data_IF_496359131073
#
_entry.id   IF_496359131073
#
_cell.length_a   1.000
_cell.length_b   1.000
_cell.length_c   1.000
_cell.angle_alpha   90.00
_cell.angle_beta   90.00
_cell.angle_gamma   90.00
#
_symmetry.space_group_name_H-M   'P 1'
#
loop_
_entity.id
_entity.type
_entity.pdbx_description
1 polymer ?
#
# COMPACT_ATOMS: atom_id res chain seq x y z
N UNK A 1 14.58 11.32 3.09
CA UNK A 1 15.00 9.91 2.08
C UNK A 1 16.00 10.30 1.11
N UNK A 2 15.59 11.11 0.05
CA UNK A 2 17.04 11.39 -1.16
C UNK A 2 18.19 11.34 -0.59
N UNK A 3 18.43 12.21 0.70
CA UNK A 3 19.67 12.51 1.30
C UNK A 3 20.61 11.31 1.18
N UNK A 4 19.46 10.33 2.14
CA UNK A 4 20.48 8.17 2.53
C UNK A 4 20.48 8.32 1.17
N UNK A 5 20.11 8.16 0.16
CA UNK A 5 20.15 7.78 -1.26
C UNK A 5 21.29 7.78 -1.74
N UNK A 6 21.56 9.38 -1.95
CA UNK A 6 22.78 10.04 -2.44
C UNK A 6 24.20 9.26 -1.43
N UNK A 7 23.87 9.60 -0.09
CA UNK A 7 24.93 9.52 0.55
C UNK A 7 25.87 7.76 0.57
N UNK A 8 24.24 6.77 0.33
CA UNK A 8 25.07 5.50 0.09
C UNK A 8 25.11 5.26 -1.30
N UNK A 9 25.11 5.86 -2.08
CA UNK A 9 25.28 5.77 -3.32
C UNK A 9 27.07 6.53 -3.40
N UNK A 10 27.29 7.41 -3.21
CA UNK A 10 28.63 7.99 -2.88
C UNK A 10 29.73 7.05 -2.09
N UNK A 11 28.90 6.79 -0.94
CA UNK A 11 29.90 5.80 -0.23
C UNK A 11 30.46 4.24 -0.60
N UNK A 12 29.19 3.83 -1.10
CA UNK A 12 29.20 2.48 -1.60
C UNK A 12 29.17 2.63 -3.18
N UNK A 13 30.03 3.07 -3.87
CA UNK A 13 30.14 3.29 -5.25
C UNK A 13 30.28 1.34 -6.42
N UNK A 14 30.83 0.93 -5.95
CA UNK A 14 30.82 -0.44 -6.21
C UNK A 14 30.09 -1.40 -6.06
N UNK A 15 28.43 -0.70 -4.82
CA UNK A 15 27.76 -1.90 -4.43
C UNK A 15 26.35 -1.52 -5.54
N UNK A 16 26.19 -0.05 -5.24
CA UNK A 16 25.23 0.99 -5.33
C UNK A 16 25.09 1.71 -6.68
N UNK A 17 23.92 1.24 -7.69
CA UNK A 17 23.24 2.53 -8.34
C UNK A 17 22.44 2.83 -8.31
N UNK A 18 22.83 4.90 -8.64
CA UNK A 18 21.22 5.54 -7.96
C UNK A 18 20.59 6.28 -9.19
N UNK A 19 19.61 5.92 -9.79
CA UNK A 19 19.24 7.11 -10.96
C UNK A 19 17.61 7.41 -10.58
N UNK A 20 17.31 7.95 -11.75
CA UNK A 20 16.10 8.40 -11.97
C UNK A 20 15.03 7.52 -12.89
N UNK A 21 14.14 7.09 -12.18
CA UNK A 21 13.14 6.10 -12.87
C UNK A 21 12.58 7.16 -13.79
N UNK A 22 11.72 8.10 -12.89
CA UNK A 22 10.19 8.70 -13.80
C UNK A 22 10.55 10.07 -12.68
N UNK A 23 9.97 10.91 -13.20
CA UNK A 23 9.28 12.19 -12.32
C UNK A 23 8.25 11.76 -12.23
N UNK A 24 7.52 12.32 -11.37
CA UNK A 24 6.26 12.48 -10.77
C UNK A 24 5.46 12.94 -10.97
N UNK A 25 3.91 13.48 -10.78
CA UNK A 25 3.37 14.51 -11.23
C UNK A 25 3.46 15.86 -11.09
N UNK A 26 4.33 16.04 -10.03
CA UNK A 26 4.77 17.89 -9.50
C UNK A 26 6.38 17.78 -10.04
N UNK A 27 6.50 16.42 -10.64
CA UNK A 27 8.12 16.88 -11.04
C UNK A 27 9.16 16.23 -10.30
N UNK A 28 9.27 15.73 -9.48
CA UNK A 28 9.79 14.84 -8.08
C UNK A 28 10.70 14.22 -8.55
N UNK A 29 11.92 13.77 -8.51
CA UNK A 29 12.40 12.47 -8.84
C UNK A 29 12.40 11.63 -8.10
N UNK A 30 11.37 10.37 -8.79
CA UNK A 30 11.18 8.96 -8.32
C UNK A 30 12.63 8.25 -8.48
N UNK A 31 13.17 8.10 -7.33
CA UNK A 31 14.80 7.19 -6.99
C UNK A 31 14.73 5.89 -7.36
N UNK A 32 15.54 4.86 -8.42
CA UNK A 32 15.49 3.80 -7.91
C UNK A 32 16.90 3.11 -7.72
N UNK A 33 17.07 2.21 -6.66
CA UNK A 33 18.50 2.20 -6.27
C UNK A 33 18.42 0.28 -6.32
N UNK A 34 19.54 0.16 -7.41
CA UNK A 34 20.22 -1.15 -7.26
C UNK A 34 21.65 -1.45 -6.34
N UNK A 35 21.11 -2.37 -5.64
CA UNK A 35 22.29 -2.89 -4.58
C UNK A 35 22.55 -4.43 -5.52
N UNK A 36 24.07 -4.29 -5.82
CA UNK A 36 24.51 -5.45 -6.48
C UNK A 36 26.28 -5.60 -6.09
N UNK A 37 26.82 -6.46 -5.97
CA UNK A 37 28.56 -6.76 -6.03
C UNK A 37 28.85 -6.68 -7.45
N UNK A 38 29.14 -5.17 -8.04
CA UNK A 38 29.45 -5.02 -9.47
C UNK A 38 30.63 -5.99 -9.72
N UNK A 39 31.20 -6.22 -9.16
CA UNK A 39 32.63 -6.92 -9.74
C UNK A 39 32.18 -8.93 -9.65
N UNK A 40 31.21 -8.92 -9.13
CA UNK A 40 30.72 -10.32 -9.42
C UNK A 40 29.52 -10.38 -10.41
N UNK A 41 29.75 -9.58 -11.34
CA UNK A 41 29.03 -9.48 -11.94
C UNK A 41 27.83 -8.38 -12.64
N UNK A 42 27.04 -8.17 -13.44
CA UNK A 42 26.02 -6.90 -13.13
C UNK A 42 24.98 -7.99 -12.69
N UNK A 43 24.03 -7.14 -11.86
CA UNK A 43 22.68 -6.84 -11.58
C UNK A 43 21.52 -7.68 -12.74
N UNK A 44 22.05 -7.38 -13.69
CA UNK A 44 20.88 -8.04 -14.75
C UNK A 44 21.32 -9.79 -15.14
N UNK A 45 22.43 -9.96 -14.53
CA UNK A 45 22.96 -11.54 -14.87
C UNK A 45 22.98 -12.43 -13.61
N UNK A 46 21.86 -11.73 -12.50
CA UNK A 46 21.80 -12.42 -11.40
C UNK A 46 20.38 -12.65 -10.71
N UNK A 47 20.30 -13.66 -9.92
CA UNK A 47 18.46 -13.72 -9.98
C UNK A 47 18.45 -12.11 -8.54
N UNK A 48 17.29 -11.53 -8.93
CA UNK A 48 17.48 -10.54 -8.06
C UNK A 48 15.48 -10.49 -7.42
N UNK A 49 15.39 -9.53 -6.49
CA UNK A 49 14.78 -9.17 -5.70
C UNK A 49 13.85 -7.52 -5.46
N UNK A 50 12.69 -7.33 -5.79
CA UNK A 50 12.45 -5.73 -5.70
C UNK A 50 12.04 -5.63 -4.33
N UNK A 51 12.24 -4.73 -3.46
CA UNK A 51 11.29 -3.89 -2.71
C UNK A 51 11.11 -2.69 -2.47
N UNK A 52 9.90 -2.45 -2.35
CA UNK A 52 9.47 -1.13 -2.52
C UNK A 52 8.54 -0.48 -1.33
N UNK A 53 8.13 1.02 -0.98
CA UNK A 53 7.24 1.36 0.22
C UNK A 53 6.56 2.55 -0.74
N UNK A 54 6.17 3.39 -0.17
CA UNK A 54 5.50 4.41 0.21
C UNK A 54 4.80 5.02 -1.10
N UNK A 55 4.17 4.44 -1.74
CA UNK A 55 2.71 4.54 -2.85
C UNK A 55 1.78 5.02 -2.43
N UNK A 56 1.51 4.66 -1.02
CA UNK A 56 0.12 5.62 -0.31
C UNK A 56 0.94 6.52 0.58
N UNK A 57 0.35 8.06 0.49
CA UNK A 57 0.88 9.19 1.17
C UNK A 57 1.02 8.85 2.23
N UNK A 58 0.57 8.52 2.72
CA UNK A 58 0.79 8.49 4.53
C UNK A 58 1.43 7.14 5.37
N UNK A 59 1.79 6.30 4.94
CA UNK A 59 2.60 4.84 4.96
C UNK A 59 4.13 5.16 4.87
N UNK A 60 4.45 6.54 5.64
CA UNK A 60 6.01 6.55 5.87
C UNK A 60 6.88 5.10 6.20
N UNK A 61 6.28 5.35 7.35
CA UNK A 61 6.67 3.26 8.12
C UNK A 61 7.07 2.49 6.61
N UNK A 62 6.38 2.26 5.64
CA UNK A 62 6.74 1.50 4.43
C UNK A 62 7.80 2.19 3.95
N UNK A 63 8.30 3.33 3.80
CA UNK A 63 9.06 3.98 3.54
C UNK A 63 10.35 3.96 3.77
N UNK A 64 10.01 3.87 5.69
CA UNK A 64 11.60 3.50 5.97
C UNK A 64 12.04 2.04 7.05
N UNK A 65 10.93 1.50 6.15
CA UNK A 65 10.88 -0.21 6.11
C UNK A 65 12.28 -0.62 5.22
N UNK A 66 12.11 -0.16 3.92
CA UNK A 66 13.19 -0.33 2.81
C UNK A 66 14.57 0.65 3.40
N UNK A 67 14.48 1.70 3.84
CA UNK A 67 15.64 2.55 4.31
C UNK A 67 16.36 1.99 5.11
N UNK A 68 15.58 1.26 6.44
CA UNK A 68 16.58 0.49 7.64
C UNK A 68 17.03 -0.81 6.49
N UNK A 69 16.22 -1.80 5.81
CA UNK A 69 16.91 -2.81 5.46
C UNK A 69 17.79 -2.54 3.90
N UNK A 70 18.13 -1.13 3.39
CA UNK A 70 19.51 -1.04 2.71
C UNK A 70 20.47 -0.12 3.72
N UNK A 71 20.19 0.28 4.75
CA UNK A 71 21.38 0.17 6.04
C UNK A 71 22.15 -1.01 6.18
N UNK A 72 21.29 -1.80 6.53
CA UNK A 72 21.49 -3.16 7.60
C UNK A 72 22.10 -4.12 6.47
N UNK A 73 21.84 -3.96 5.35
CA UNK A 73 22.95 -4.39 4.04
C UNK A 73 23.84 -4.17 3.82
N UNK A 74 24.01 -2.36 3.91
CA UNK A 74 25.30 -1.88 3.45
C UNK A 74 26.06 -2.16 5.15
N UNK A 75 25.92 -1.80 6.04
CA UNK A 75 26.54 -1.95 7.02
C UNK A 75 26.97 -3.24 7.86
N UNK A 76 26.23 -4.10 6.76
CA UNK A 76 26.92 -5.29 7.78
C UNK A 76 27.72 -6.17 6.10
N UNK A 77 27.23 -5.42 4.98
CA UNK A 77 28.15 -6.54 3.80
C UNK A 77 29.89 -6.45 3.89
N UNK A 78 30.65 -7.27 3.91
CA UNK A 78 32.13 -7.82 4.62
C UNK A 78 32.01 -8.02 5.93
N UNK A 79 31.02 -7.53 6.88
CA UNK A 79 30.74 -8.40 8.01
C UNK A 79 30.49 -9.34 8.75
N UNK A 80 29.12 -9.51 8.28
CA UNK A 80 28.01 -10.86 8.34
C UNK A 80 28.23 -11.94 6.64
N UNK A 81 28.45 -13.19 7.18
CA UNK A 81 29.07 -13.80 6.01
C UNK A 81 27.87 -13.99 4.94
N UNK A 82 26.56 -14.11 5.53
CA UNK A 82 25.21 -14.46 4.92
C UNK A 82 24.58 -13.48 3.96
N UNK A 83 24.75 -11.87 4.36
CA UNK A 83 24.65 -10.47 3.48
C UNK A 83 25.67 -10.37 2.69
N UNK A 84 27.02 -10.69 2.66
CA UNK A 84 27.71 -11.15 2.07
C UNK A 84 27.83 -12.01 1.11
N UNK A 85 27.16 -12.86 0.89
CA UNK A 85 26.77 -14.09 0.27
C UNK A 85 25.61 -13.43 -1.09
N UNK A 86 24.51 -12.73 -0.20
CA UNK A 86 23.50 -12.60 -0.67
C UNK A 86 23.99 -11.20 -2.01
N UNK A 87 24.73 -10.46 -1.34
CA UNK A 87 24.77 -9.07 -2.40
C UNK A 87 25.60 -9.62 -3.19
N UNK A 88 26.82 -10.35 -3.56
CA UNK A 88 27.83 -11.25 -3.67
C UNK A 88 26.98 -11.51 -4.90
N UNK A 89 25.86 -12.76 -4.81
CA UNK A 89 25.50 -13.50 -5.89
C UNK A 89 23.88 -13.42 -6.17
N UNK A 90 23.13 -12.06 -5.73
CA UNK A 90 21.86 -11.30 -6.00
C UNK A 90 22.14 -9.81 -6.47
N UNK A 91 20.85 -9.61 -7.19
CA UNK A 91 20.63 -8.14 -6.98
C UNK A 91 19.69 -7.51 -6.59
N UNK A 92 19.44 -6.49 -5.51
CA UNK A 92 18.52 -6.32 -4.49
C UNK A 92 18.65 -4.86 -5.47
N UNK A 93 16.90 -4.39 -5.59
CA UNK A 93 15.67 -3.51 -5.63
C UNK A 93 15.55 -2.80 -5.10
N UNK A 94 15.83 -1.33 -4.60
CA UNK A 94 14.95 -1.02 -4.00
C UNK A 94 14.46 0.22 -3.87
N UNK A 95 13.15 0.29 -3.53
CA UNK A 95 12.74 1.63 -4.24
C UNK A 95 11.72 2.07 -2.79
N UNK A 96 12.04 2.36 -1.39
CA UNK A 96 11.71 3.08 -0.39
C UNK A 96 10.64 4.36 -0.80
N UNK A 97 10.64 5.10 -1.89
CA UNK A 97 9.72 6.01 -2.11
C UNK A 97 8.81 5.73 -3.65
N UNK A 98 7.96 5.29 -3.78
CA UNK A 98 7.10 5.27 -4.77
C UNK A 98 5.93 6.85 -5.43
N UNK A 99 5.53 7.40 -4.83
CA UNK A 99 4.66 8.69 -4.52
C UNK A 99 5.47 9.70 -3.77
N UNK A 100 6.30 10.41 -4.19
CA UNK A 100 6.89 11.81 -3.70
C UNK A 100 5.91 12.52 -3.35
N UNK A 101 5.37 12.77 -4.52
CA UNK A 101 4.45 13.88 -4.29
C UNK A 101 3.28 13.98 -2.58
N UNK A 102 2.57 12.66 -2.83
CA UNK A 102 1.49 12.31 -2.13
C UNK A 102 2.10 12.47 -0.34
N UNK A 103 3.19 12.09 -0.08
CA UNK A 103 4.39 12.01 0.77
C UNK A 103 4.40 13.08 1.22
N UNK A 104 4.99 13.95 0.34
CA UNK A 104 5.33 15.27 0.92
C UNK A 104 3.95 16.07 1.21
N UNK A 105 2.89 16.10 0.33
CA UNK A 105 1.64 16.11 0.80
C UNK A 105 1.46 16.01 2.31
N UNK A 106 1.44 14.66 2.63
CA UNK A 106 0.84 14.28 4.04
C UNK A 106 1.84 14.71 5.24
N UNK A 107 3.47 14.77 5.10
CA UNK A 107 4.05 15.38 5.69
C UNK A 107 4.01 16.89 5.89
N UNK A 108 3.73 17.76 4.87
CA UNK A 108 3.88 19.08 5.02
C UNK A 108 2.63 19.67 5.10
N UNK A 109 1.55 19.27 4.89
CA UNK A 109 0.26 19.77 4.73
C UNK A 109 -0.78 19.09 6.45
N UNK A 110 -1.80 19.61 6.65
CA UNK A 110 -2.84 19.09 7.28
C UNK A 110 -3.59 18.20 6.84
N UNK A 111 -2.83 17.63 5.28
CA UNK A 111 -4.25 16.81 4.78
C UNK A 111 -3.58 15.59 4.84
N UNK A 112 -4.99 14.57 5.06
CA UNK A 112 -4.81 13.06 5.54
C UNK A 112 -4.67 11.93 3.88
N UNK A 113 -4.55 13.32 2.95
CA UNK A 113 -4.70 12.45 1.39
C UNK A 113 -3.79 11.00 1.65
N UNK A 114 -4.48 10.34 1.32
CA UNK A 114 -4.30 8.81 1.32
C UNK A 114 -3.14 8.69 0.09
N UNK A 115 -3.00 9.38 -1.18
CA UNK A 115 -2.98 9.34 -2.66
C UNK A 115 -2.38 10.17 -3.20
N UNK A 116 -2.25 10.19 -4.44
CA UNK A 116 -1.21 11.26 -4.82
C UNK A 116 -2.13 12.37 -5.60
N UNK A 117 -1.77 13.36 -5.38
CA UNK A 117 -2.28 15.34 -5.73
C UNK A 117 -2.82 15.00 -7.13
N UNK A 118 -4.23 14.93 -7.22
CA UNK A 118 -4.91 15.24 -8.47
C UNK A 118 -5.16 13.99 -9.28
N UNK A 119 -5.90 13.00 -8.50
CA UNK A 119 -7.30 12.74 -9.31
C UNK A 119 -8.30 13.82 -9.69
N UNK A 120 -9.22 14.22 -10.48
CA UNK A 120 -10.43 14.85 -10.95
C UNK A 120 -11.55 14.12 -10.54
N UNK A 121 -11.40 13.65 -9.34
CA UNK A 121 -12.26 12.95 -8.38
C UNK A 121 -13.14 13.75 -8.08
N UNK A 122 -14.46 13.21 -8.60
CA UNK A 122 -15.71 13.85 -7.51
C UNK A 122 -16.48 12.71 -7.25
N UNK A 123 -16.40 12.53 -5.69
CA UNK A 123 -16.88 11.47 -4.87
C UNK A 123 -18.18 11.45 -5.01
N UNK A 124 -19.03 11.88 -5.56
CA UNK A 124 -20.07 12.26 -4.40
C UNK A 124 -21.34 13.05 -5.60
N UNK A 125 -20.47 13.44 -7.02
CA UNK A 125 -21.35 14.14 -7.91
C UNK A 125 -22.20 15.32 -7.86
N UNK A 126 -22.42 15.58 -7.07
CA UNK A 126 -22.23 17.33 -6.52
C UNK A 126 -21.94 18.29 -7.55
N UNK A 127 -20.89 17.89 -8.49
CA UNK A 127 -20.43 19.03 -9.45
C UNK A 127 -19.26 19.99 -8.63
N UNK A 128 -18.70 19.43 -7.29
CA UNK A 128 -17.44 20.99 -6.97
C UNK A 128 -16.21 19.61 -6.32
N UNK A 129 -15.14 19.92 -6.38
CA UNK A 129 -13.95 19.38 -6.15
C UNK A 129 -13.24 19.85 -4.81
N UNK A 130 -12.70 18.66 -3.93
CA UNK A 130 -11.70 18.93 -3.09
C UNK A 130 -12.27 19.81 -1.92
N UNK A 131 -13.88 19.47 -1.45
CA UNK A 131 -14.78 20.45 -0.23
C UNK A 131 -14.57 20.59 0.97
N UNK A 132 -14.16 19.04 1.07
CA UNK A 132 -14.07 18.49 3.02
C UNK A 132 -13.02 17.84 3.29
N UNK A 133 -11.55 18.86 3.81
CA UNK A 133 -10.71 18.07 4.03
C UNK A 133 -11.16 17.75 5.54
N UNK A 134 -10.13 17.26 6.29
CA UNK A 134 -10.52 17.05 7.53
C UNK A 134 -9.93 18.56 8.12
N UNK A 135 -10.75 18.48 9.12
CA UNK A 135 -10.03 20.11 9.71
C UNK A 135 -9.76 20.05 10.99
N UNK A 136 -8.76 21.16 11.72
CA UNK A 136 -8.22 20.73 12.94
C UNK A 136 -8.94 22.36 13.76
N UNK A 137 -9.92 21.72 14.18
CA UNK A 137 -11.36 22.17 15.09
C UNK A 137 -10.64 22.95 16.35
N UNK A 138 -9.25 22.77 17.15
CA UNK A 138 -9.17 23.23 18.49
C UNK A 138 -7.54 23.98 17.63
N UNK A 139 -6.99 24.02 16.83
CA UNK A 139 -5.94 25.08 16.44
C UNK A 139 -4.64 24.21 16.50
N UNK A 140 -4.46 23.33 17.26
CA UNK A 140 -3.18 22.91 17.81
C UNK A 140 -2.39 22.06 16.78
N UNK A 141 -2.58 22.06 15.48
CA UNK A 141 -2.04 21.88 14.37
C UNK A 141 -2.00 19.96 14.01
N UNK A 142 -2.77 19.33 14.98
CA UNK A 142 -3.15 17.83 14.88
C UNK A 142 -4.95 17.67 14.44
N UNK A 143 -4.63 16.75 13.53
CA UNK A 143 -6.30 16.54 13.20
C UNK A 143 -5.84 14.89 13.66
N UNK A 144 -7.35 15.15 14.67
CA UNK A 144 -7.44 13.49 15.60
C UNK A 144 -8.48 12.51 15.15
N UNK A 145 -8.51 11.83 15.94
CA UNK A 145 -9.86 10.62 15.29
C UNK A 145 -10.61 10.68 16.79
N UNK A 146 -11.93 11.35 16.47
CA UNK A 146 -13.11 11.70 17.63
C UNK A 146 -13.41 10.63 17.96
N UNK A 147 -13.91 9.88 19.16
CA UNK A 147 -15.19 8.71 19.09
C UNK A 147 -16.20 9.47 19.82
N UNK A 148 -17.22 8.56 19.12
CA UNK A 148 -18.46 9.13 19.45
C UNK A 148 -19.39 7.29 19.84
N UNK A 149 -19.70 8.11 20.92
CA UNK A 149 -20.17 6.79 22.02
C UNK A 149 -21.57 6.52 21.48
N UNK A 150 -22.18 5.53 20.46
CA UNK A 150 -23.07 5.41 20.29
C UNK A 150 -24.78 5.30 21.49
N UNK A 151 -25.33 6.26 20.73
CA UNK A 151 -26.76 6.81 21.73
C UNK A 151 -28.02 6.56 21.28
N UNK A 152 -28.33 6.28 19.91
CA UNK A 152 -29.29 5.77 19.04
C UNK A 152 -29.23 4.08 18.50
N UNK A 153 -30.67 4.13 18.28
CA UNK A 153 -30.75 2.49 17.79
C UNK A 153 -30.04 2.44 16.59
N UNK A 154 -29.81 3.12 15.32
CA UNK A 154 -29.17 3.40 14.16
C UNK A 154 -27.73 3.51 14.74
N UNK A 155 -27.19 3.99 15.64
CA UNK A 155 -25.82 4.55 15.90
C UNK A 155 -25.34 3.51 16.81
N UNK A 156 -26.07 2.60 17.21
CA UNK A 156 -25.28 1.18 17.84
C UNK A 156 -25.67 -0.14 16.83
N UNK A 157 -25.93 -0.18 15.70
CA UNK A 157 -26.18 -0.73 14.74
C UNK A 157 -25.15 -0.66 14.19
N UNK A 158 -24.59 0.52 13.65
CA UNK A 158 -23.40 1.24 12.81
C UNK A 158 -22.38 0.76 14.41
N UNK A 159 -22.16 1.29 15.39
CA UNK A 159 -21.09 1.07 16.02
C UNK A 159 -20.11 -0.53 15.93
N UNK A 160 -19.01 0.27 15.88
CA UNK A 160 -18.06 -1.07 15.92
C UNK A 160 -16.45 -1.07 15.75
N UNK A 161 -16.14 0.03 17.11
CA UNK A 161 -15.50 -0.03 18.25
C UNK A 161 -16.02 -0.09 19.10
N UNK A 162 -14.74 -0.49 20.20
CA UNK A 162 -14.82 -1.02 22.04
C UNK A 162 -13.70 -0.39 22.29
N UNK A 163 -13.26 0.16 23.92
CA UNK A 163 -11.82 0.53 24.60
C UNK A 163 -11.58 -0.65 24.36
N UNK A 164 -10.06 -0.61 24.11
CA UNK A 164 -9.45 -2.08 23.78
C UNK A 164 -9.29 -2.64 25.36
N UNK A 165 -9.54 -3.79 25.24
CA UNK A 165 -9.59 -4.22 27.23
C UNK A 165 -8.25 -4.64 27.28
N UNK A 166 -6.94 -4.68 26.35
CA UNK A 166 -5.67 -4.82 27.13
C UNK A 166 -5.52 -3.17 27.22
N UNK A 167 -5.48 -2.29 26.90
CA UNK A 167 -5.54 -0.70 27.13
C UNK A 167 -6.70 -0.19 28.21
N UNK A 168 -6.72 -0.10 29.54
CA UNK A 168 -8.02 0.11 30.37
C UNK A 168 -7.76 1.34 30.35
N UNK A 169 -6.72 2.38 30.60
CA UNK A 169 -6.98 3.30 30.13
C UNK A 169 -7.71 4.38 28.88
N UNK A 170 -8.65 3.67 28.25
CA UNK A 170 -8.91 4.24 27.31
C UNK A 170 -9.02 4.79 26.11
N UNK A 171 -7.34 5.19 25.95
CA UNK A 171 -6.92 5.54 24.72
C UNK A 171 -6.55 4.74 23.27
N UNK A 172 -6.94 3.57 23.85
CA UNK A 172 -7.02 2.59 22.20
C UNK A 172 -8.33 2.21 21.96
N UNK A 173 -8.52 2.47 20.96
CA UNK A 173 -9.77 1.54 20.56
C UNK A 173 -9.44 0.33 19.71
N UNK A 174 -10.37 -1.02 19.59
CA UNK A 174 -10.33 -2.06 19.12
C UNK A 174 -11.58 -2.31 18.39
N UNK A 175 -11.31 -2.26 16.90
CA UNK A 175 -12.63 -2.72 15.85
C UNK A 175 -13.23 -3.95 16.33
N UNK A 176 -14.40 -3.96 16.12
CA UNK A 176 -15.25 -5.20 16.41
C UNK A 176 -16.15 -5.13 14.97
N UNK A 177 -16.92 -6.19 15.13
CA UNK A 177 -18.41 -6.21 14.28
C UNK A 177 -19.04 -4.99 14.15
N UNK A 178 -19.63 -4.62 13.38
CA UNK A 178 -20.83 -3.56 13.44
C UNK A 178 -22.57 -3.97 14.27
N UNK A 179 -22.97 -3.49 15.11
CA UNK A 179 -23.10 -3.79 15.89
C UNK A 179 -22.40 -4.31 17.33
N UNK A 180 -21.56 -4.57 17.31
CA UNK A 180 -20.83 -5.02 18.54
C UNK A 180 -19.63 -3.93 19.53
N UNK A 181 -19.55 -2.84 19.05
CA UNK A 181 -19.37 -1.13 19.44
C UNK A 181 -19.92 -0.64 20.32
N UNK A 182 -19.39 -0.40 21.42
CA UNK A 182 -19.81 0.92 22.23
C UNK A 182 -19.71 2.04 21.26
N UNK A 183 -18.40 2.29 20.44
CA UNK A 183 -18.30 3.76 19.89
C UNK A 183 -18.14 3.52 18.09
N UNK A 184 -18.10 4.96 18.00
CA UNK A 184 -17.92 5.02 16.17
C UNK A 184 -16.81 6.18 16.26
N UNK A 185 -16.06 5.63 15.73
CA UNK A 185 -14.83 6.68 15.14
C UNK A 185 -14.91 7.67 13.54
N UNK A 186 -14.59 8.64 14.03
CA UNK A 186 -14.38 9.99 13.42
C UNK A 186 -13.02 10.65 13.10
N UNK A 187 -12.99 10.79 11.68
CA UNK A 187 -11.61 12.26 11.85
C UNK A 187 -12.48 13.73 12.05
N UNK A 188 -11.47 14.52 12.97
CA UNK A 188 -12.07 15.28 12.89
C UNK A 188 -11.94 16.75 11.62
N UNK A 189 -13.15 17.26 11.81
CA UNK A 189 -13.80 18.42 10.88
C UNK A 189 -15.16 18.44 10.95
N UNK A 190 -15.41 18.98 10.24
CA UNK A 190 -16.91 19.54 9.85
C UNK A 190 -17.54 19.55 8.39
N UNK A 191 -18.74 19.20 8.44
CA UNK A 191 -19.44 19.14 6.80
C UNK A 191 -19.69 20.08 6.43
N UNK A 192 -19.01 20.80 5.24
CA UNK A 192 -18.70 22.05 4.88
C UNK A 192 -19.72 22.41 4.06
N UNK A 193 -20.41 21.01 3.37
CA UNK A 193 -21.02 21.69 2.29
C UNK A 193 -22.77 21.27 2.59
N UNK A 194 -23.00 20.50 3.28
CA UNK A 194 -24.10 20.21 4.05
C UNK A 194 -24.58 18.92 3.81
N UNK A 195 -24.26 18.36 3.49
CA UNK A 195 -24.74 17.22 2.04
C UNK A 195 -25.12 16.23 3.31
N UNK A 196 -24.39 15.84 4.44
CA UNK A 196 -24.50 15.33 6.30
C UNK A 196 -23.44 14.50 6.20
N UNK A 197 -22.37 14.14 5.41
CA UNK A 197 -21.01 13.54 5.45
C UNK A 197 -20.05 14.59 5.78
N UNK A 198 -19.03 14.23 6.22
CA UNK A 198 -18.46 15.16 6.90
C UNK A 198 -16.47 14.18 6.64
N UNK A 199 -15.80 15.35 6.14
CA UNK A 199 -14.05 14.94 5.63
C UNK A 199 -14.58 13.84 4.50
N UNK A 200 -15.27 14.05 3.68
CA UNK A 200 -15.25 12.52 2.29
C UNK A 200 -14.58 12.85 0.78
N UNK A 201 -14.20 14.30 1.00
CA UNK A 201 -13.45 14.81 -0.49
C UNK A 201 -12.60 15.75 -0.05
N UNK A 202 -11.64 15.23 0.74
CA UNK A 202 -10.16 15.86 0.78
C UNK A 202 -9.35 15.93 -0.24
N UNK A 203 -8.06 16.24 -0.58
CA UNK A 203 -7.27 16.24 -2.20
C UNK A 203 -6.84 15.20 -2.03
N UNK A 204 -7.28 14.29 -3.00
CA UNK A 204 -6.77 13.41 -3.43
C UNK A 204 -7.28 12.06 -4.11
N UNK A 205 -7.55 11.07 -4.30
CA UNK A 205 -8.78 10.22 -4.82
C UNK A 205 -8.43 9.04 -5.56
N UNK A 206 -7.26 9.03 -5.94
CA UNK A 206 -6.49 7.78 -6.68
C UNK A 206 -5.42 6.84 -5.91
N UNK A 207 -5.92 5.43 -5.92
CA UNK A 207 -5.23 4.40 -5.36
C UNK A 207 -4.29 3.87 -6.47
N UNK A 208 -2.71 4.47 -6.27
CA UNK A 208 -1.51 3.87 -7.19
C UNK A 208 -2.01 2.43 -7.02
N UNK A 209 -2.05 1.75 -5.86
CA UNK A 209 -2.30 0.00 -6.03
C UNK A 209 -4.44 -0.58 -6.50
N UNK A 210 -4.85 0.48 -7.32
CA UNK A 210 -5.71 0.29 -7.87
C UNK A 210 -5.41 0.04 -9.37
N UNK A 211 -4.35 1.08 -10.14
CA UNK A 211 -3.70 1.30 -11.61
C UNK A 211 -3.20 0.22 -12.43
N UNK A 212 -3.13 -0.36 -11.29
CA UNK A 212 -2.00 -1.68 -11.99
C UNK A 212 -3.00 -2.21 -13.40
N UNK A 213 -2.08 -3.07 -14.52
CA UNK A 213 -2.84 -2.99 -15.62
C UNK A 213 -4.05 -4.30 -15.36
N UNK A 214 -3.48 -5.35 -14.04
CA UNK A 214 -3.89 -6.78 -13.90
C UNK A 214 -5.25 -7.02 -13.40
N UNK A 215 -6.34 -6.83 -13.98
CA UNK A 215 -7.33 -7.21 -13.50
C UNK A 215 -8.30 -5.67 -13.56
N UNK A 216 -7.46 -5.09 -13.86
CA UNK A 216 -7.97 -3.13 -13.60
C UNK A 216 -9.53 -3.17 -13.98
N UNK A 217 -10.16 -2.18 -13.17
CA UNK A 217 -11.83 -1.98 -13.29
C UNK A 217 -11.84 -0.03 -13.41
N UNK A 218 -12.61 -0.28 -14.38
CA UNK A 218 -12.99 1.34 -14.68
C UNK A 218 -13.50 1.90 -12.78
N UNK A 219 -13.61 3.25 -12.85
CA UNK A 219 -13.13 4.08 -11.65
C UNK A 219 -15.01 4.01 -10.87
N UNK A 220 -15.23 4.12 -10.30
CA UNK A 220 -17.10 3.75 -9.20
C UNK A 220 -17.87 5.19 -10.78
N UNK A 221 -18.40 4.34 -10.97
CA UNK A 221 -19.38 4.70 -11.94
C UNK A 221 -18.34 5.52 -13.77
N UNK A 222 -17.23 4.82 -13.67
CA UNK A 222 -16.87 4.60 -15.31
C UNK A 222 -17.77 3.50 -15.61
N UNK A 223 -18.79 3.09 -15.68
CA UNK A 223 -19.20 1.96 -15.43
C UNK A 223 -20.60 2.32 -15.93
N UNK A 224 -20.66 3.14 -17.20
CA UNK A 224 -21.47 3.54 -17.72
C UNK A 224 -23.05 2.25 -18.29
N UNK A 225 -22.79 1.01 -17.55
CA UNK A 225 -24.05 0.11 -18.45
C UNK A 225 -24.78 -0.92 -16.80
N UNK A 226 -23.51 -0.33 -15.69
CA UNK A 226 -24.43 -1.10 -14.22
C UNK A 226 -23.93 -2.32 -14.03
N UNK A 227 -23.17 -2.90 -14.70
CA UNK A 227 -22.78 -4.69 -14.57
C UNK A 227 -21.93 -5.18 -14.84
N UNK A 228 -20.80 -4.39 -14.61
CA UNK A 228 -19.32 -4.39 -14.28
C UNK A 228 -19.29 -3.93 -12.85
N UNK A 229 -17.84 -4.95 -12.44
CA UNK A 229 -17.13 -4.15 -11.44
C UNK A 229 -16.50 -2.53 -11.73
N UNK A 230 -17.00 -1.94 -10.35
CA UNK A 230 -16.01 -1.12 -10.29
C UNK A 230 -14.96 -0.76 -9.17
N UNK A 231 -13.38 0.30 -9.43
CA UNK A 231 -13.15 0.18 -8.61
C UNK A 231 -12.22 1.64 -7.93
N UNK A 232 -12.67 1.81 -7.02
CA UNK A 232 -12.75 3.30 -6.32
C UNK A 232 -11.13 3.67 -6.47
N UNK A 233 -10.55 4.59 -6.65
CA UNK A 233 -9.43 5.35 -7.10
C UNK A 233 -8.41 4.36 -8.32
N UNK A 234 -9.24 3.85 -9.06
CA UNK A 234 -8.41 3.00 -10.47
C UNK A 234 -7.67 3.95 -11.45
N UNK A 235 -8.73 5.48 -11.42
CA UNK A 235 -8.24 6.33 -12.22
C UNK A 235 -8.43 5.62 -13.30
N UNK A 236 -8.03 6.86 -15.31
CA UNK A 236 -8.79 7.32 -15.90
C UNK A 236 -8.92 5.43 -17.08
N UNK A 237 -7.37 4.93 -16.71
CA UNK A 237 -7.09 3.74 -17.32
C UNK A 237 -6.16 3.36 -16.87
N UNK A 238 -5.47 1.77 -17.32
CA UNK A 238 -4.80 1.05 -16.24
C UNK A 238 -3.02 1.93 -16.71
N UNK A 239 -2.44 2.34 -15.67
CA UNK A 239 -1.04 2.77 -15.11
C UNK A 239 -1.24 4.17 -16.26
N UNK A 240 -2.45 4.95 -15.63
CA UNK A 240 -2.83 6.46 -15.87
C UNK A 240 -1.55 7.33 -15.47
N UNK A 241 -1.31 7.13 -13.96
CA UNK A 241 -0.57 7.42 -13.25
C UNK A 241 1.53 7.33 -13.42
N UNK A 242 2.10 8.80 -13.68
CA UNK A 242 3.41 8.24 -13.79
C UNK A 242 4.10 7.07 -12.89
N UNK A 243 3.87 6.96 -11.73
CA UNK A 243 4.16 6.24 -10.30
C UNK A 243 4.23 4.58 -10.87
N UNK A 244 2.83 4.56 -11.23
CA UNK A 244 2.26 2.99 -11.08
C UNK A 244 3.31 2.90 -12.48
N UNK A 245 2.96 3.51 -13.32
CA UNK A 245 3.41 2.62 -14.85
C UNK A 245 5.19 3.29 -14.93
N UNK A 246 5.93 3.69 -13.91
CA UNK A 246 7.37 3.75 -13.74
C UNK A 246 7.48 1.85 -12.98
N UNK A 247 6.98 1.68 -12.25
CA UNK A 247 7.16 0.56 -11.68
C UNK A 247 7.14 -0.79 -12.43
N UNK A 248 5.85 -0.16 -13.10
CA UNK A 248 5.70 -1.99 -13.70
C UNK A 248 6.84 -1.62 -15.18
N UNK A 249 6.68 -0.50 -16.02
CA UNK A 249 7.65 -0.12 -16.73
C UNK A 249 9.12 -0.61 -16.72
N UNK A 250 9.58 -0.42 -15.51
CA UNK A 250 10.61 -0.75 -15.05
C UNK A 250 11.18 -2.60 -15.18
N UNK A 251 10.08 -2.73 -13.71
CA UNK A 251 9.76 -4.13 -14.09
C UNK A 251 9.59 -5.17 -15.15
N UNK A 252 9.12 -4.54 -16.26
CA UNK A 252 9.51 -5.01 -17.29
C UNK A 252 10.41 -5.34 -18.27
N UNK A 253 11.45 -4.17 -17.90
CA UNK A 253 13.11 -4.09 -18.30
C UNK A 253 14.06 -4.86 -16.95
N UNK A 254 13.68 -5.56 -16.34
CA UNK A 254 14.19 -6.36 -15.11
C UNK A 254 13.77 -7.83 -15.30
N UNK A 255 13.33 -8.79 -16.20
CA UNK A 255 13.11 -10.27 -16.12
C UNK A 255 13.70 -11.35 -15.23
N UNK A 256 15.01 -10.30 -14.52
CA UNK A 256 15.73 -11.62 -13.24
C UNK A 256 14.98 -11.19 -12.27
N UNK A 257 13.77 -10.54 -11.85
CA UNK A 257 13.17 -10.40 -10.58
C UNK A 257 12.77 -11.45 -10.62
N UNK A 258 12.72 -12.55 -9.22
CA UNK A 258 11.91 -13.38 -9.16
C UNK A 258 10.85 -13.27 -7.67
N UNK A 259 11.36 -12.58 -7.26
CA UNK A 259 10.58 -12.29 -5.80
C UNK A 259 10.40 -10.22 -5.69
N UNK A 260 9.20 -9.73 -5.59
CA UNK A 260 8.85 -8.57 -4.71
C UNK A 260 7.76 -9.05 -3.78
N UNK A 261 8.28 -7.61 -3.06
CA UNK A 261 7.44 -7.08 -1.86
C UNK A 261 7.48 -5.99 -1.57
N UNK A 262 6.24 -5.30 -1.68
CA UNK A 262 5.89 -3.89 -0.97
C UNK A 262 5.04 -3.76 0.21
N UNK A 263 5.83 -2.84 0.61
CA UNK A 263 5.69 -2.70 2.19
C UNK A 263 4.10 -1.77 1.90
N UNK A 264 3.06 -1.91 2.73
CA UNK A 264 2.17 -0.82 3.33
C UNK A 264 1.87 -0.56 4.51
N UNK A 265 1.16 -0.33 5.14
CA UNK A 265 0.47 0.21 6.53
C UNK A 265 -0.97 0.28 6.76
N UNK A 266 -1.76 -0.41 7.85
CA UNK A 266 -1.36 -0.33 9.07
C UNK A 266 -1.38 -1.64 9.86
N UNK A 267 -2.01 -2.98 8.97
CA UNK A 267 -2.21 -4.17 9.98
C UNK A 267 -1.10 -5.02 9.24
N UNK A 268 -1.41 -6.08 10.31
CA UNK A 268 0.14 -6.65 10.42
C UNK A 268 -0.65 -8.27 9.67
N UNK A 269 -0.13 -7.88 8.24
CA UNK A 269 -0.67 -8.80 7.08
C UNK A 269 0.63 -9.15 6.01
N UNK A 270 0.47 -10.23 5.84
CA UNK A 270 1.21 -10.92 4.13
C UNK A 270 0.23 -11.28 3.55
N UNK A 271 0.31 -10.50 2.69
CA UNK A 271 -0.94 -10.17 1.42
C UNK A 271 -0.48 -11.37 -0.27
N UNK A 272 -1.12 -12.12 -0.55
CA UNK A 272 -0.47 -12.33 -1.82
C UNK A 272 -1.97 -12.55 -3.16
N UNK A 273 -1.45 -12.71 -4.18
CA UNK A 273 -2.52 -12.63 -4.71
C UNK A 273 -3.63 -14.17 -4.97
N UNK A 274 -4.16 -14.10 -5.61
CA UNK A 274 -5.54 -13.84 -6.50
C UNK A 274 -6.20 -12.21 -5.47
N UNK A 275 -6.06 -11.03 -5.61
CA UNK A 275 -7.08 -10.55 -4.97
C UNK A 275 -8.40 -10.63 -5.37
N UNK A 276 -8.87 -11.08 -6.37
CA UNK A 276 -10.21 -11.47 -7.13
C UNK A 276 -10.30 -12.40 -6.82
N UNK A 277 -9.91 -13.53 -6.32
CA UNK A 277 -10.65 -15.08 -6.20
C UNK A 277 -9.78 -15.81 -4.92
N UNK A 278 -10.23 -17.14 -4.63
CA UNK A 278 -8.99 -17.86 -3.91
C UNK A 278 -7.68 -18.25 -4.58
N UNK A 279 -6.68 -18.24 -3.91
CA UNK A 279 -5.96 -19.13 -4.44
C UNK A 279 -6.02 -20.02 -5.04
N UNK A 280 -6.72 -21.18 -4.68
CA UNK A 280 -6.41 -22.28 -5.02
C UNK A 280 -7.96 -22.25 -6.45
N UNK A 281 -7.86 -21.43 -6.74
CA UNK A 281 -8.57 -21.27 -7.24
C UNK A 281 -8.51 -20.51 -9.31
N UNK A 282 -7.21 -20.18 -8.73
CA UNK A 282 -6.36 -19.57 -10.08
C UNK A 282 -4.91 -19.38 -10.19
N UNK A 283 -4.72 -19.92 -9.38
CA UNK A 283 -2.79 -20.13 -9.06
C UNK A 283 -2.40 -21.48 -9.40
N UNK A 284 -1.45 -22.18 -9.62
CA UNK A 284 -1.37 -22.87 -9.89
C UNK A 284 -0.74 -24.02 -9.22
N UNK A 285 -1.38 -25.37 -8.61
CA UNK A 285 -0.93 -25.71 -7.09
C UNK A 285 0.67 -25.84 -7.08
N UNK A 286 2.31 -25.88 -8.16
CA UNK A 286 3.18 -25.42 -7.94
C UNK A 286 3.85 -24.03 -7.00
N UNK A 287 3.28 -23.16 -7.54
CA UNK A 287 2.95 -21.93 -7.14
C UNK A 287 2.74 -21.71 -6.33
N UNK A 288 1.69 -21.51 -5.59
CA UNK A 288 0.68 -21.66 -4.52
C UNK A 288 1.49 -22.24 -3.40
N UNK A 289 2.16 -23.48 -3.81
CA UNK A 289 3.42 -24.11 -2.65
C UNK A 289 4.76 -23.38 -2.09
N UNK A 290 4.98 -22.92 -3.36
CA UNK A 290 5.93 -21.65 -3.07
C UNK A 290 5.66 -20.71 -2.58
N UNK A 291 4.47 -19.90 -2.31
CA UNK A 291 3.84 -18.83 -1.43
C UNK A 291 3.66 -19.41 -0.16
N UNK A 292 2.78 -20.88 -0.13
CA UNK A 292 2.95 -21.11 1.34
C UNK A 292 4.55 -21.65 2.24
N UNK A 293 5.32 -22.20 1.18
CA UNK A 293 6.37 -22.50 1.81
C UNK A 293 7.34 -20.67 2.58
N UNK A 294 7.02 -19.63 2.23
CA UNK A 294 7.29 -18.17 2.10
C UNK A 294 7.05 -17.48 3.29
N UNK A 295 5.23 -17.72 3.07
CA UNK A 295 4.34 -17.55 4.51
C UNK A 295 4.68 -18.00 5.69
N UNK A 296 5.30 -19.38 6.02
CA UNK A 296 5.81 -20.34 6.72
C UNK A 296 7.35 -20.02 7.32
N UNK A 297 7.68 -19.38 6.64
CA UNK A 297 9.33 -19.09 6.87
C UNK A 297 9.49 -18.28 7.68
N UNK A 298 9.20 -18.64 9.61
CA UNK A 298 10.16 -17.78 10.75
C UNK A 298 9.73 -16.36 10.60
N UNK A 299 8.63 -15.52 10.03
CA UNK A 299 8.40 -14.21 10.37
C UNK A 299 8.05 -13.79 11.53
N UNK A 300 8.15 -12.97 12.14
CA UNK A 300 8.09 -12.59 13.07
C UNK A 300 6.35 -12.52 13.43
N UNK A 301 5.78 -12.81 11.83
CA UNK A 301 3.97 -12.66 11.76
C UNK A 301 3.87 -14.77 12.18
N UNK A 302 3.44 -14.51 13.36
CA UNK A 302 3.52 -16.45 13.53
C UNK A 302 2.28 -16.58 12.57
N UNK A 303 2.04 -17.10 11.73
CA UNK A 303 0.99 -17.62 10.87
C UNK A 303 -0.29 -16.77 11.33
N UNK A 304 -0.25 -15.24 11.54
CA UNK A 304 -1.24 -14.85 11.54
C UNK A 304 -1.95 -13.87 10.35
N UNK A 305 -3.39 -14.14 10.87
CA UNK A 305 -3.99 -14.73 9.84
C UNK A 305 -3.96 -13.83 7.86
N UNK A 306 -3.89 -15.12 7.08
CA UNK A 306 -3.88 -14.97 5.95
C UNK A 306 -5.19 -14.37 5.63
N UNK A 307 -4.79 -12.97 5.36
CA UNK A 307 -5.58 -12.46 5.16
C UNK A 307 -5.71 -11.87 3.59
N UNK A 308 -6.52 -13.10 3.11
CA UNK A 308 -7.03 -12.73 1.66
C UNK A 308 -8.53 -11.36 2.46
N UNK A 309 -8.43 -10.32 1.26
CA UNK A 309 -9.15 -9.20 1.63
C UNK A 309 -10.69 -9.44 1.37
N UNK A 310 -11.08 -10.83 1.97
CA UNK A 310 -12.43 -11.15 2.33
C UNK A 310 -12.81 -10.79 3.59
N UNK A 311 -13.84 -10.29 3.89
CA UNK A 311 -14.14 -10.34 5.10
C UNK A 311 -15.11 -12.14 5.56
N UNK A 312 -14.93 -12.21 6.74
CA UNK A 312 -16.03 -13.41 6.59
C UNK A 312 -17.44 -13.20 7.06
N UNK A 313 -17.84 -14.25 6.65
CA UNK A 313 -19.34 -15.07 6.48
C UNK A 313 -20.33 -14.25 7.63
N UNK A 314 -21.10 -14.16 7.46
CA UNK A 314 -22.50 -14.24 8.93
C UNK A 314 -23.14 -15.17 9.02
N UNK A 315 -22.82 -15.88 10.10
CA UNK A 315 -23.07 -16.53 11.40
C UNK A 315 -24.60 -17.11 11.19
N UNK A 316 -25.48 -16.70 11.03
CA UNK A 316 -26.78 -16.45 11.27
C UNK A 316 -27.55 -17.05 9.65
N UNK A 317 -27.07 -16.23 8.43
CA UNK A 317 -27.81 -16.57 7.09
C UNK A 317 -26.93 -17.18 6.47
N UNK A 318 -25.78 -17.63 6.74
CA UNK A 318 -24.82 -18.42 5.92
C UNK A 318 -24.16 -17.61 4.41
N UNK A 319 -24.61 -16.14 4.39
CA UNK A 319 -23.49 -14.74 3.33
C UNK A 319 -22.56 -14.44 3.56
N UNK A 320 -21.49 -14.77 2.68
CA UNK A 320 -20.59 -13.54 3.01
C UNK A 320 -21.18 -12.68 2.24
N UNK A 321 -21.14 -11.24 3.11
CA UNK A 321 -21.27 -10.08 2.45
C UNK A 321 -20.80 -9.51 1.70
N UNK A 322 -20.66 -9.99 0.19
CA UNK A 322 -19.87 -9.94 -0.86
C UNK A 322 -18.37 -9.61 -0.74
N UNK A 323 -17.38 -10.47 -1.22
CA UNK A 323 -16.30 -10.22 -1.30
C UNK A 323 -15.67 -8.58 -2.13
N UNK A 324 -15.13 -7.88 -1.40
CA UNK A 324 -14.29 -6.37 -2.32
C UNK A 324 -13.27 -7.02 -2.61
N UNK A 325 -13.53 -7.56 -4.14
CA UNK A 325 -12.29 -7.96 -4.85
C UNK A 325 -11.46 -6.28 -5.42
N UNK A 326 -9.85 -6.12 -4.79
CA UNK A 326 -9.37 -5.21 -5.55
C UNK A 326 -8.96 -5.71 -6.57
N UNK A 327 -8.95 -4.70 -7.22
CA UNK A 327 -8.98 -4.84 -8.82
C UNK A 327 -7.75 -3.84 -9.86
N UNK A 328 -6.74 -3.87 -10.49
CA UNK A 328 -5.27 -2.94 -10.12
C UNK A 328 -4.58 -3.05 -9.64
N UNK A 329 -4.19 -4.56 -8.98
CA UNK A 329 -3.11 -4.81 -7.67
C UNK A 329 -1.91 -4.77 -8.15
N UNK A 330 -0.93 -4.99 -7.34
CA UNK A 330 -0.02 -4.92 -7.64
C UNK A 330 0.94 -6.17 -7.69
N UNK A 331 0.50 -7.28 -6.59
CA UNK A 331 0.38 -8.58 -6.43
C UNK A 331 -0.16 -9.49 -7.26
N UNK A 332 -1.36 -9.20 -8.18
CA UNK A 332 -1.84 -9.19 -9.27
C UNK A 332 -1.13 -9.54 -10.42
N UNK A 333 -0.80 -8.24 -10.67
CA UNK A 333 0.62 -8.08 -12.17
C UNK A 333 1.31 -9.20 -11.67
N UNK A 334 2.57 -8.90 -10.45
CA UNK A 334 3.16 -9.84 -10.41
C UNK A 334 3.21 -10.95 -10.38
N UNK A 335 1.91 -11.54 -10.34
CA UNK A 335 1.61 -13.41 -10.75
C UNK A 335 1.20 -13.26 -11.90
N UNK A 336 0.44 -12.62 -12.12
CA UNK A 336 -0.64 -13.34 -13.79
C UNK A 336 -0.31 -13.08 -14.89
N UNK A 337 0.73 -11.68 -14.47
CA UNK A 337 1.30 -11.27 -15.79
C UNK A 337 2.75 -11.04 -15.89
N UNK A 338 3.20 -10.53 -14.64
CA UNK A 338 4.96 -10.51 -15.01
C UNK A 338 6.07 -11.98 -14.74
N UNK A 339 4.98 -12.98 -13.62
CA UNK A 339 5.27 -14.26 -12.93
C UNK A 339 6.23 -14.56 -12.26
N UNK A 340 6.36 -13.41 -11.23
CA UNK A 340 7.07 -13.37 -9.82
C UNK A 340 6.39 -14.03 -8.69
N UNK A 341 7.08 -14.18 -7.56
CA UNK A 341 6.51 -14.34 -5.80
C UNK A 341 6.45 -12.60 -5.60
N UNK A 342 5.12 -12.06 -5.33
CA UNK A 342 4.78 -10.69 -5.35
C UNK A 342 3.72 -11.05 -3.68
N UNK A 343 4.38 -10.58 -2.60
CA UNK A 343 3.54 -9.67 -1.31
C UNK A 343 3.95 -8.44 -1.39
N UNK A 344 2.41 -8.04 -0.87
CA UNK A 344 1.84 -6.83 -0.21
C UNK A 344 2.00 -7.30 1.58
N UNK A 345 3.06 -6.08 1.71
CA UNK A 345 3.07 -6.24 3.31
C UNK A 345 2.75 -5.36 4.20
N UNK A 346 1.40 -5.59 4.88
CA UNK A 346 0.87 -4.59 5.45
C UNK A 346 1.63 -4.55 7.42
N UNK A 347 2.69 -3.63 7.71
CA UNK A 347 3.33 -3.45 8.77
C UNK A 347 2.91 -3.51 9.85
#
# INVERSE_FOLDING_TARGET
MYHWYQKWATQFPDLIDLYVVAESFEGRPILQMTLTNKKTGKDTDKPAAYFEGGRHSGEITASESILWMTQHLLENYGKDPQITKLIDTKAIYLRPQNNPDGSNLYLYTRSKAIEVLFARMHTDRDGLLDEDPSEDLDGDGIIYQMRKKAVTPEEKEKANFIIDPAHPAGKLMKRVLAGKGDYLIYSEGIDNDGDGAYNEDGIGGLDLHRNYPENWRPDTGGDLTGRGYTQFGAGEYPLSEVESKSTVLWMLSHPNISVVNSMDTRVPMHLRPPSTSKSEERMYPSDLAIYREMECARTFFHCLSLGSTRYKINTMTGDPLKPTPLFGHGPDFGYFYYGSIWYGDEL
#
